data_IF_182298495900
#
_entry.id   IF_182298495900
#
_cell.length_a   1.000
_cell.length_b   1.000
_cell.length_c   1.000
_cell.angle_alpha   90.00
_cell.angle_beta   90.00
_cell.angle_gamma   90.00
#
_symmetry.space_group_name_H-M   'P 1'
#
loop_
_entity.id
_entity.type
_entity.pdbx_description
1 polymer ?
#
# COMPACT_ATOMS: atom_id res chain seq x y z
N UNK A 1 13.31 -21.98 16.23
CA UNK A 1 12.46 -22.49 14.51
C UNK A 1 13.47 -22.93 13.70
N UNK A 2 12.97 -24.10 12.99
CA UNK A 2 14.11 -24.88 12.20
C UNK A 2 13.48 -24.12 10.55
N UNK A 3 14.86 -23.89 9.75
CA UNK A 3 15.01 -23.63 8.33
C UNK A 3 13.56 -23.89 7.88
N UNK A 4 13.16 -25.01 7.72
CA UNK A 4 12.16 -25.36 7.17
C UNK A 4 10.80 -25.00 7.61
N UNK A 5 10.21 -24.28 8.81
CA UNK A 5 9.57 -23.91 9.44
C UNK A 5 9.51 -22.09 9.37
N UNK A 6 10.60 -22.04 8.47
CA UNK A 6 11.07 -19.63 8.17
C UNK A 6 10.40 -20.14 6.70
N UNK A 7 10.99 -21.01 5.81
CA UNK A 7 10.61 -21.00 4.43
C UNK A 7 9.12 -21.83 4.66
N UNK A 8 8.42 -22.00 4.87
CA UNK A 8 6.90 -22.41 5.70
C UNK A 8 5.98 -21.18 5.53
N UNK A 9 6.71 -20.35 6.52
CA UNK A 9 6.03 -19.21 7.29
C UNK A 9 6.87 -17.65 6.19
N UNK A 10 7.34 -18.08 5.30
CA UNK A 10 7.87 -17.39 4.18
C UNK A 10 6.51 -17.57 2.87
N UNK A 11 6.45 -18.64 2.57
CA UNK A 11 5.94 -18.67 1.68
C UNK A 11 4.33 -18.73 1.64
N UNK A 12 3.82 -18.96 3.02
CA UNK A 12 2.04 -18.58 3.39
C UNK A 12 2.13 -16.90 2.95
N UNK A 13 3.16 -15.71 4.34
CA UNK A 13 3.15 -14.36 3.94
C UNK A 13 3.27 -14.13 2.61
N UNK A 14 3.98 -14.59 1.81
CA UNK A 14 4.27 -14.12 0.42
C UNK A 14 2.47 -14.36 -0.49
N UNK A 15 2.12 -15.31 0.17
CA UNK A 15 0.50 -16.09 -0.48
C UNK A 15 -0.37 -14.91 -0.52
N UNK A 16 0.06 -14.86 1.33
CA UNK A 16 -1.31 -13.86 1.83
C UNK A 16 -0.87 -12.42 1.38
N UNK A 17 0.02 -12.18 1.12
CA UNK A 17 0.75 -10.53 0.44
C UNK A 17 0.01 -10.51 -1.00
N UNK A 18 0.21 -11.68 -1.85
CA UNK A 18 -0.51 -11.90 -3.08
C UNK A 18 -1.69 -11.74 -3.17
N UNK A 19 -2.70 -12.12 -2.27
CA UNK A 19 -3.65 -12.36 -2.34
C UNK A 19 -4.19 -10.74 -2.21
N UNK A 20 -3.59 -10.05 -1.06
CA UNK A 20 -3.97 -9.06 -0.74
C UNK A 20 -3.69 -8.34 -1.60
N UNK A 21 -2.67 -7.61 -2.89
CA UNK A 21 -2.40 -7.23 -3.87
C UNK A 21 -3.52 -7.18 -5.01
N UNK A 22 -3.98 -8.89 -5.14
CA UNK A 22 -5.24 -9.08 -5.81
C UNK A 22 -6.31 -8.45 -5.61
N UNK A 23 -6.93 -8.76 -4.32
CA UNK A 23 -8.00 -8.06 -3.98
C UNK A 23 -7.88 -6.21 -3.96
N UNK A 24 -7.00 -5.28 -2.84
CA UNK A 24 -7.15 -4.33 -3.87
C UNK A 24 -7.73 -3.46 -4.63
N UNK A 25 -7.84 -3.83 -5.42
CA UNK A 25 -8.16 -2.79 -6.72
C UNK A 25 -10.12 -3.37 -6.36
N UNK A 26 -10.34 -4.75 -6.08
CA UNK A 26 -12.03 -5.30 -6.14
C UNK A 26 -12.35 -4.42 -4.89
N UNK A 27 -11.77 -3.97 -3.76
CA UNK A 27 -12.20 -2.88 -2.61
C UNK A 27 -12.04 -1.81 -3.38
N UNK A 28 -11.62 -0.87 -3.77
CA UNK A 28 -11.46 -0.27 -4.84
C UNK A 28 -12.57 0.44 -5.66
N UNK A 29 -12.56 -0.38 -6.15
CA UNK A 29 -13.61 -0.61 -6.99
C UNK A 29 -15.17 -0.38 -5.90
N UNK A 30 -15.06 -1.57 -5.30
CA UNK A 30 -16.52 -1.44 -4.52
C UNK A 30 -16.69 -0.51 -3.50
N UNK A 31 -15.72 0.40 -3.13
CA UNK A 31 -16.17 1.35 -2.41
C UNK A 31 -16.40 3.01 -3.26
N UNK A 32 -16.06 2.58 -4.52
CA UNK A 32 -16.81 3.28 -5.61
C UNK A 32 -18.41 3.31 -5.61
N UNK A 33 -18.91 1.98 -5.87
CA UNK A 33 -19.94 1.39 -6.09
C UNK A 33 -21.07 1.79 -4.77
N UNK A 34 -20.38 2.09 -3.46
CA UNK A 34 -21.33 2.04 -2.56
C UNK A 34 -21.17 4.19 -1.82
N UNK A 35 -20.50 4.35 -2.75
CA UNK A 35 -20.45 5.71 -2.45
C UNK A 35 -19.36 6.05 -1.06
N UNK A 36 -18.70 5.42 -0.72
CA UNK A 36 -17.95 5.17 0.29
C UNK A 36 -17.15 6.43 -0.17
N UNK A 37 -17.28 7.78 1.07
CA UNK A 37 -16.71 9.14 1.20
C UNK A 37 -15.95 8.70 3.12
N UNK A 38 -14.42 9.00 2.83
CA UNK A 38 -13.58 8.75 4.45
C UNK A 38 -14.24 9.49 5.29
N UNK A 39 -14.34 9.54 6.31
CA UNK A 39 -14.46 10.31 7.60
C UNK A 39 -13.78 11.97 7.52
N UNK A 40 -12.73 11.98 7.20
CA UNK A 40 -12.09 13.46 6.67
C UNK A 40 -13.01 14.41 5.61
N UNK A 41 -13.25 13.40 4.48
CA UNK A 41 -14.00 13.96 3.33
C UNK A 41 -15.04 14.80 3.48
N UNK A 42 -16.07 13.66 4.43
CA UNK A 42 -16.90 14.28 4.98
C UNK A 42 -16.99 15.59 5.83
N UNK A 43 -16.60 15.23 7.03
CA UNK A 43 -16.20 16.45 7.89
C UNK A 43 -15.04 17.47 7.17
N UNK A 44 -14.63 17.77 5.66
CA UNK A 44 -13.82 18.70 4.91
C UNK A 44 -15.56 19.26 4.09
N UNK A 45 -15.97 18.28 4.05
CA UNK A 45 -17.50 19.20 3.17
C UNK A 45 -18.21 19.87 4.32
N UNK A 46 -18.34 19.63 5.56
CA UNK A 46 -19.31 20.12 6.53
C UNK A 46 -18.75 20.98 7.09
N UNK A 47 -17.34 20.96 7.00
CA UNK A 47 -16.74 22.70 7.57
C UNK A 47 -16.39 23.72 6.50
N UNK A 48 -17.20 22.98 5.22
CA UNK A 48 -16.46 24.12 3.91
C UNK A 48 -15.06 24.36 3.28
N UNK A 49 -14.22 22.99 4.26
CA UNK A 49 -13.11 23.27 4.22
C UNK A 49 -12.32 22.70 2.71
N UNK A 50 -13.52 21.75 1.91
CA UNK A 50 -13.38 21.33 0.53
C UNK A 50 -13.02 22.19 -0.33
N UNK A 51 -13.76 23.17 -0.58
CA UNK A 51 -13.98 24.41 -0.81
C UNK A 51 -12.54 25.10 -1.21
N UNK A 52 -12.08 25.37 0.53
CA UNK A 52 -11.05 26.12 0.09
C UNK A 52 -9.66 25.32 0.12
N UNK A 53 -9.67 24.04 -0.16
CA UNK A 53 -8.77 23.00 -0.15
C UNK A 53 -7.90 23.43 -1.93
N UNK A 54 -7.05 23.88 -1.64
CA UNK A 54 -6.36 24.29 -3.47
C UNK A 54 -5.66 22.61 -3.12
N UNK A 55 -5.90 21.27 -4.29
CA UNK A 55 -5.17 20.11 -4.05
C UNK A 55 -3.61 20.26 -4.27
N UNK A 56 -2.65 20.48 -3.13
CA UNK A 56 -1.50 20.28 -3.52
C UNK A 56 -1.10 18.67 -3.38
N UNK A 57 -1.45 18.14 -4.41
CA UNK A 57 -1.41 16.55 -4.70
C UNK A 57 0.06 15.96 -5.01
N UNK A 58 1.10 16.62 -4.16
CA UNK A 58 2.42 16.07 -4.28
C UNK A 58 2.92 15.00 -3.28
N UNK A 59 2.98 14.12 -3.99
CA UNK A 59 3.01 12.54 -4.00
C UNK A 59 3.95 11.87 -4.80
N UNK A 60 4.46 10.82 -5.12
CA UNK A 60 5.08 9.98 -6.09
C UNK A 60 3.81 9.47 -7.20
N UNK A 61 3.13 9.26 -5.90
CA UNK A 61 1.26 8.13 -6.29
C UNK A 61 0.04 9.07 -5.27
N UNK A 62 -0.18 10.11 -6.10
CA UNK A 62 -0.70 10.80 -5.16
C UNK A 62 -2.35 10.14 -5.03
N UNK A 63 -3.11 9.54 -3.84
CA UNK A 63 -4.73 9.04 -3.83
C UNK A 63 -4.38 8.08 -4.50
N UNK A 64 -3.28 7.03 -4.17
CA UNK A 64 -2.45 5.85 -5.13
C UNK A 64 -3.22 6.05 -6.25
N UNK A 65 -2.94 7.24 -7.04
CA UNK A 65 -3.35 6.93 -8.57
C UNK A 65 -2.01 6.86 -9.47
N UNK A 66 -2.26 6.55 -10.39
CA UNK A 66 -1.12 6.73 -11.62
C UNK A 66 -1.73 7.26 -12.57
N UNK A 67 -1.01 8.42 -13.03
CA UNK A 67 -1.33 9.17 -14.65
C UNK A 67 -1.39 8.17 -15.67
N UNK A 68 -2.44 8.27 -16.43
CA UNK A 68 -2.88 7.95 -17.53
C UNK A 68 -3.95 6.21 -16.90
N UNK A 69 -4.20 6.07 -15.96
CA UNK A 69 -4.48 4.80 -15.57
C UNK A 69 -5.93 4.60 -14.65
N UNK A 70 -6.91 4.26 -15.39
CA UNK A 70 -8.39 4.12 -14.35
C UNK A 70 -8.25 3.47 -13.16
N UNK A 71 -8.95 4.22 -12.21
CA UNK A 71 -8.91 3.70 -11.06
C UNK A 71 -8.55 2.26 -10.43
N UNK A 72 -9.13 1.32 -11.43
CA UNK A 72 -8.99 0.29 -10.38
C UNK A 72 -7.28 -0.46 -11.11
N UNK A 73 -6.70 0.10 -12.25
CA UNK A 73 -5.40 -0.27 -13.06
C UNK A 73 -4.61 0.69 -11.96
N UNK A 74 -4.89 1.56 -11.38
CA UNK A 74 -4.06 2.32 -10.54
C UNK A 74 -3.58 2.04 -9.45
N UNK A 75 -4.98 1.58 -8.78
CA UNK A 75 -4.88 0.87 -7.27
C UNK A 75 -4.34 -0.75 -6.71
N UNK A 76 -4.51 -1.38 -8.45
CA UNK A 76 -3.85 -2.60 -8.37
C UNK A 76 -1.96 -1.89 -8.41
N UNK A 77 -1.41 -1.07 -9.45
CA UNK A 77 -0.51 -1.21 -9.17
C UNK A 77 0.56 -0.51 -8.29
N UNK A 78 -0.26 0.65 -7.71
CA UNK A 78 -0.04 1.11 -6.23
C UNK A 78 0.20 0.24 -5.27
N UNK A 79 -0.75 -0.95 -5.33
CA UNK A 79 -0.51 -2.19 -4.41
C UNK A 79 0.60 -2.95 -3.95
N UNK A 80 0.83 -3.15 -5.90
CA UNK A 80 2.34 -4.10 -6.21
C UNK A 80 3.38 -3.08 -5.75
N UNK A 81 3.60 -1.79 -6.28
CA UNK A 81 4.43 -1.33 -5.90
C UNK A 81 4.64 -1.16 -4.23
N UNK A 82 4.19 -0.09 -3.36
CA UNK A 82 3.92 -0.39 -2.19
C UNK A 82 4.39 -1.65 -1.48
N UNK A 83 3.84 -2.93 -2.00
CA UNK A 83 4.07 -4.01 -1.08
C UNK A 83 6.13 -4.04 -1.41
N UNK A 84 6.13 -4.07 -2.86
CA UNK A 84 7.54 -4.26 -3.38
C UNK A 84 8.71 -3.79 -2.54
N UNK A 85 8.56 -2.04 -2.51
CA UNK A 85 8.73 -0.93 -1.52
C UNK A 85 8.69 -1.92 -0.12
N UNK A 86 7.66 -1.76 0.40
CA UNK A 86 8.18 -2.51 1.72
C UNK A 86 8.53 -3.53 2.23
N UNK A 87 8.90 -4.51 1.18
CA UNK A 87 9.58 -5.59 1.12
C UNK A 87 11.11 -5.65 1.04
N UNK A 88 11.59 -4.58 0.21
CA UNK A 88 12.74 -3.98 -0.03
C UNK A 88 13.31 -3.56 0.97
N UNK A 89 12.67 -2.77 1.68
CA UNK A 89 12.86 -1.77 2.54
C UNK A 89 12.79 -2.65 4.14
N UNK A 90 12.56 -3.39 4.32
CA UNK A 90 12.21 -4.56 5.43
C UNK A 90 13.49 -5.12 5.49
N UNK A 91 13.82 -5.66 4.51
CA UNK A 91 14.75 -7.31 4.36
C UNK A 91 15.80 -6.09 4.14
N UNK A 92 15.80 -5.19 3.49
CA UNK A 92 17.48 -4.09 3.25
C UNK A 92 17.83 -3.70 4.77
N UNK A 93 16.99 -3.08 5.29
CA UNK A 93 17.02 -2.69 6.55
C UNK A 93 18.14 -4.45 7.57
N UNK A 94 17.10 -5.60 7.49
CA UNK A 94 17.38 -6.69 8.29
C UNK A 94 18.74 -6.70 7.98
N UNK A 95 19.13 -6.99 6.56
CA UNK A 95 20.29 -7.42 6.49
C UNK A 95 21.70 -6.56 7.07
N UNK A 96 21.39 -4.83 6.36
CA UNK A 96 21.98 -4.20 7.17
C UNK A 96 22.22 -4.43 8.61
N UNK A 97 21.67 -4.16 9.68
CA UNK A 97 21.69 -5.13 11.31
C UNK A 97 22.38 -5.78 11.55
N UNK A 98 22.00 -7.31 10.53
CA UNK A 98 22.97 -8.68 9.99
C UNK A 98 23.97 -8.31 10.57
N UNK A 99 24.54 -7.93 9.16
CA UNK A 99 25.82 -7.32 9.08
C UNK A 99 26.66 -7.09 10.14
N UNK A 100 26.31 -5.98 10.66
CA UNK A 100 26.80 -4.89 11.97
C UNK A 100 27.31 -6.21 12.90
N UNK A 101 26.02 -6.92 13.63
CA UNK A 101 26.43 -8.10 14.29
C UNK A 101 28.13 -9.01 14.28
N UNK A 102 27.66 -8.99 12.69
CA UNK A 102 29.32 -9.96 12.56
C UNK A 102 30.52 -9.14 12.81
N UNK A 103 30.78 -8.05 12.76
CA UNK A 103 31.83 -7.19 12.99
C UNK A 103 32.35 -6.89 13.95
N UNK A 104 31.79 -7.03 15.19
CA UNK A 104 32.19 -7.27 16.56
C UNK A 104 32.64 -8.67 16.71
#
# INVERSE_FOLDING_TARGET
MTRADLDGWRSRAALVLLVLVVLAPVFGWAAGQVGYAEPLENAAEETGAADDADPVHTGVLPDYSVPGLGSVSGTFLSAVVGTAVTLVVATGLGRLVGQTHDAE
#
